data_IF_337087527474
#
_entry.id   IF_337087527474
#
_cell.length_a   1.000
_cell.length_b   1.000
_cell.length_c   1.000
_cell.angle_alpha   90.00
_cell.angle_beta   90.00
_cell.angle_gamma   90.00
#
_symmetry.space_group_name_H-M   'P 1'
#
loop_
_entity.id
_entity.type
_entity.pdbx_description
1 polymer ?
#
# COMPACT_ATOMS: atom_id res chain seq x y z
N UNK A 1 -9.48 -16.66 29.77
CA UNK A 1 -8.69 -15.23 29.51
C UNK A 1 -7.65 -15.63 27.96
N UNK A 2 -7.41 -15.24 27.04
CA UNK A 2 -6.60 -15.37 26.14
C UNK A 2 -5.07 -15.44 26.77
N UNK A 3 -4.30 -16.05 26.45
CA UNK A 3 -2.56 -15.50 26.93
C UNK A 3 -2.20 -14.94 26.26
N UNK A 4 -1.69 -13.67 27.07
CA UNK A 4 -1.27 -12.58 26.24
C UNK A 4 0.30 -13.10 25.46
N UNK A 5 0.40 -13.06 24.27
CA UNK A 5 1.69 -13.35 23.05
C UNK A 5 2.56 -13.10 24.05
N UNK A 6 4.54 -13.42 23.64
CA UNK A 6 4.95 -13.39 24.71
C UNK A 6 5.97 -12.26 23.63
N UNK A 7 5.20 -12.04 22.34
CA UNK A 7 5.70 -10.84 21.80
C UNK A 7 4.92 -10.74 20.48
N UNK A 8 4.41 -9.63 19.70
CA UNK A 8 3.50 -9.02 18.96
C UNK A 8 4.13 -9.35 17.47
N UNK A 9 3.76 -9.44 16.18
CA UNK A 9 4.20 -9.27 14.88
C UNK A 9 3.43 -7.97 14.22
N UNK A 10 4.16 -7.04 13.89
CA UNK A 10 4.02 -5.72 13.25
C UNK A 10 4.02 -6.33 11.32
N UNK A 11 2.82 -6.37 10.59
CA UNK A 11 3.08 -6.31 9.13
C UNK A 11 2.92 -5.03 8.88
N UNK A 12 3.90 -4.73 7.36
CA UNK A 12 3.62 -3.50 6.78
C UNK A 12 3.44 -4.32 5.13
N UNK A 13 2.79 -3.64 4.37
CA UNK A 13 2.34 -3.77 3.61
C UNK A 13 3.72 -2.60 2.57
N UNK A 14 3.99 -3.63 0.93
CA UNK A 14 5.55 -3.11 0.58
C UNK A 14 4.86 -1.52 0.09
N UNK A 15 4.80 -0.42 0.80
CA UNK A 15 4.61 0.69 -0.38
C UNK A 15 5.30 1.09 -1.11
N UNK A 16 6.50 1.46 -0.19
CA UNK A 16 7.59 2.49 -0.81
C UNK A 16 8.97 0.56 -0.89
N UNK A 17 10.25 1.43 -1.29
CA UNK A 17 11.66 0.58 -0.89
C UNK A 17 11.61 -0.35 0.50
N UNK A 18 11.96 -1.90 0.15
CA UNK A 18 12.18 -2.55 1.18
C UNK A 18 12.95 -1.59 2.47
N UNK A 19 14.36 -0.81 2.21
CA UNK A 19 14.66 -0.53 3.03
C UNK A 19 14.23 0.60 3.21
N UNK A 20 13.18 1.76 2.49
CA UNK A 20 12.64 2.53 3.85
C UNK A 20 11.82 2.34 4.42
N UNK A 21 10.72 1.08 4.06
CA UNK A 21 9.87 0.37 4.73
C UNK A 21 10.44 0.54 6.49
N UNK A 22 11.51 -1.05 6.32
CA UNK A 22 12.34 -1.09 7.42
C UNK A 22 12.95 -0.42 8.40
N UNK A 23 13.50 0.54 8.07
CA UNK A 23 13.73 1.96 8.94
C UNK A 23 12.83 2.74 9.73
N UNK A 24 11.42 2.76 8.98
CA UNK A 24 10.35 2.99 9.29
C UNK A 24 9.54 2.10 10.45
N UNK A 25 9.23 1.23 10.14
CA UNK A 25 9.24 -0.15 10.72
C UNK A 25 9.43 -0.69 12.08
N UNK A 26 11.12 -0.22 11.66
CA UNK A 26 11.74 -0.85 13.10
C UNK A 26 11.52 -0.01 14.43
N UNK A 27 11.82 1.56 14.09
CA UNK A 27 11.46 2.26 14.91
C UNK A 27 10.02 2.81 15.54
N UNK A 28 9.12 1.78 14.64
CA UNK A 28 7.70 2.51 15.59
C UNK A 28 7.49 0.81 16.18
N UNK A 29 7.98 -0.39 15.56
CA UNK A 29 8.20 -1.51 16.57
C UNK A 29 8.89 -1.62 17.76
N UNK A 30 9.79 -1.04 17.70
CA UNK A 30 10.58 -0.38 19.04
C UNK A 30 10.19 0.46 19.86
N UNK A 31 9.65 1.74 19.94
CA UNK A 31 8.52 2.74 20.27
C UNK A 31 7.67 1.87 21.10
N UNK A 32 6.67 1.17 20.25
CA UNK A 32 5.54 0.67 20.60
C UNK A 32 6.19 -0.64 21.86
N UNK A 33 6.97 -1.39 21.14
CA UNK A 33 7.64 -2.50 22.29
C UNK A 33 8.48 -1.69 23.91
N UNK A 34 8.88 -0.76 23.69
CA UNK A 34 8.99 0.35 25.09
C UNK A 34 7.81 0.69 25.83
N UNK A 35 6.86 1.03 25.30
CA UNK A 35 5.70 1.58 25.45
C UNK A 35 4.85 0.78 26.26
N UNK A 36 4.77 -0.93 25.61
CA UNK A 36 3.81 -1.36 26.69
C UNK A 36 4.24 -2.85 27.05
N UNK A 37 5.91 -2.72 27.45
CA UNK A 37 6.75 -3.58 27.78
C UNK A 37 6.99 -5.16 27.25
N UNK A 38 6.46 -5.22 25.77
CA UNK A 38 6.11 -6.33 24.97
C UNK A 38 7.32 -6.31 24.11
N UNK A 39 7.99 -7.47 23.47
CA UNK A 39 8.67 -7.58 22.19
C UNK A 39 7.87 -7.39 21.23
N UNK A 40 8.11 -6.33 20.25
CA UNK A 40 6.95 -6.26 18.65
C UNK A 40 8.49 -6.15 17.93
N UNK A 41 7.85 -7.46 17.15
CA UNK A 41 8.95 -7.14 15.82
C UNK A 41 8.24 -6.62 14.36
N UNK A 42 9.02 -6.08 13.62
CA UNK A 42 8.52 -5.85 12.48
C UNK A 42 8.62 -6.57 11.26
N UNK A 43 7.62 -6.81 10.60
CA UNK A 43 8.04 -7.50 9.15
C UNK A 43 7.89 -6.76 8.08
N UNK A 44 8.17 -6.65 6.56
CA UNK A 44 7.75 -6.01 5.54
C UNK A 44 7.38 -7.70 4.28
N UNK A 45 6.18 -7.48 4.17
CA UNK A 45 5.86 -8.21 3.36
C UNK A 45 6.13 -8.33 1.88
N UNK A 46 6.08 -8.95 1.01
CA UNK A 46 5.85 -9.11 -0.18
C UNK A 46 4.85 -8.53 -1.12
N UNK A 47 3.80 -8.48 -0.84
CA UNK A 47 2.55 -7.62 -1.57
C UNK A 47 1.79 -7.57 -0.30
N UNK A 48 0.53 -7.18 -0.59
CA UNK A 48 -0.40 -6.66 0.11
C UNK A 48 -1.54 -8.08 0.59
N UNK A 49 -1.79 -8.60 -0.41
CA UNK A 49 -2.44 -9.93 -0.19
C UNK A 49 -1.34 -11.10 1.03
N UNK A 50 -0.10 -10.75 0.73
CA UNK A 50 0.40 -11.80 2.06
C UNK A 50 0.00 -11.47 3.20
N UNK A 51 -0.38 -10.01 3.60
CA UNK A 51 -0.69 -9.32 4.85
C UNK A 51 -2.17 -10.12 4.77
N UNK A 52 -3.15 -10.07 4.60
CA UNK A 52 -4.19 -10.86 4.42
C UNK A 52 -4.13 -11.78 5.24
N UNK A 53 -3.38 -13.16 4.21
CA UNK A 53 -2.83 -14.28 4.67
C UNK A 53 -2.47 -14.57 5.75
N UNK A 54 -1.20 -13.43 6.40
CA UNK A 54 -0.13 -13.04 7.58
C UNK A 54 -1.57 -13.82 8.08
N UNK A 55 -2.45 -12.35 8.22
CA UNK A 55 -2.75 -12.01 9.63
C UNK A 55 -4.18 -13.16 9.78
N UNK A 56 -4.84 -13.44 8.80
CA UNK A 56 -5.74 -14.67 9.11
C UNK A 56 -4.80 -15.80 9.40
N UNK A 57 -3.80 -16.14 9.27
CA UNK A 57 -3.22 -17.68 9.69
C UNK A 57 -2.17 -17.24 11.41
N UNK A 58 -2.63 -16.06 11.81
CA UNK A 58 -2.57 -15.41 12.96
C UNK A 58 -0.75 -15.10 13.52
N UNK A 59 -0.13 -15.16 12.23
CA UNK A 59 1.28 -14.84 11.93
C UNK A 59 1.76 -12.94 12.01
N UNK A 60 0.65 -12.46 12.19
CA UNK A 60 0.77 -11.21 12.07
C UNK A 60 -0.15 -10.81 13.18
N UNK A 61 -0.34 -10.05 14.01
CA UNK A 61 -1.25 -9.65 14.97
C UNK A 61 -1.96 -8.14 15.11
N UNK A 62 -0.38 -7.43 14.46
CA UNK A 62 -0.68 -5.81 13.95
C UNK A 62 -0.21 -5.52 12.35
N UNK A 63 -1.20 -4.90 11.91
CA UNK A 63 -1.17 -4.61 10.35
C UNK A 63 -1.36 -3.20 9.80
N UNK A 64 0.19 -2.56 9.44
CA UNK A 64 0.28 -1.37 9.09
C UNK A 64 -0.22 -1.22 7.71
N UNK A 65 -1.18 -1.18 7.61
CA UNK A 65 -2.07 -1.00 5.84
C UNK A 65 -2.71 0.11 5.19
N UNK A 66 -2.89 0.25 3.94
CA UNK A 66 -3.74 0.99 3.43
C UNK A 66 -5.54 0.91 3.45
N UNK A 67 -6.13 2.07 3.15
CA UNK A 67 -7.28 1.91 3.02
C UNK A 67 -8.05 0.42 2.44
N UNK A 68 -8.09 0.69 1.38
CA UNK A 68 -8.87 -0.78 0.67
C UNK A 68 -8.43 -1.86 1.32
N UNK A 69 -7.28 -2.13 1.59
CA UNK A 69 -6.40 -3.66 2.23
C UNK A 69 -7.19 -3.79 3.61
N UNK A 70 -7.45 -2.75 4.59
CA UNK A 70 -7.67 -2.47 5.86
C UNK A 70 -9.85 -3.11 5.22
N UNK A 71 -9.83 -2.72 4.59
CA UNK A 71 -11.60 -3.60 4.61
C UNK A 71 -11.47 -5.07 4.11
N UNK A 72 -10.30 -5.42 3.29
CA UNK A 72 -10.23 -6.29 2.82
C UNK A 72 -9.80 -7.17 4.07
N UNK A 73 -9.33 -7.05 4.93
CA UNK A 73 -8.89 -7.44 6.11
C UNK A 73 -9.63 -7.62 7.61
N UNK A 74 -10.49 -6.56 7.37
CA UNK A 74 -11.83 -6.42 8.31
C UNK A 74 -12.60 -7.61 7.77
N UNK A 75 -12.88 -7.52 6.51
CA UNK A 75 -14.37 -8.37 6.10
C UNK A 75 -13.57 -9.89 5.87
N UNK A 76 -11.89 -10.41 6.08
CA UNK A 76 -11.78 -11.90 6.11
C UNK A 76 -11.54 -12.71 7.22
N UNK A 77 -10.79 -10.95 8.39
CA UNK A 77 -10.62 -11.82 9.91
C UNK A 77 -11.15 -11.43 10.92
N UNK A 78 -11.89 -10.07 10.71
CA UNK A 78 -12.72 -9.39 12.30
C UNK A 78 -11.45 -8.31 12.66
N UNK A 79 -10.21 -7.97 11.56
CA UNK A 79 -9.68 -6.97 12.02
C UNK A 79 -10.02 -5.60 12.33
N UNK A 80 -10.14 -4.92 13.20
CA UNK A 80 -10.59 -3.69 13.38
C UNK A 80 -9.37 -2.48 13.49
N UNK A 81 -9.67 -1.17 13.30
CA UNK A 81 -9.07 0.25 13.26
C UNK A 81 -8.53 0.23 14.72
N UNK A 82 -7.06 0.63 14.73
CA UNK A 82 -6.90 1.10 16.44
C UNK A 82 -6.13 2.30 16.12
N UNK A 83 -5.40 3.28 14.99
CA UNK A 83 -5.34 4.24 14.91
C UNK A 83 -4.96 4.57 13.29
N UNK A 84 -4.60 5.85 12.88
CA UNK A 84 -4.37 6.15 11.54
C UNK A 84 -3.09 7.40 11.62
N UNK A 85 -2.54 6.75 10.77
CA UNK A 85 -0.97 7.70 10.58
C UNK A 85 -1.60 9.15 10.08
N UNK A 86 -1.06 10.07 11.25
CA UNK A 86 -1.37 11.72 10.86
C UNK A 86 0.22 12.27 10.02
N UNK A 87 0.20 12.85 8.81
CA UNK A 87 1.57 13.05 8.47
C UNK A 87 1.11 14.65 8.37
N UNK A 88 2.52 15.33 8.60
CA UNK A 88 2.64 16.91 8.87
C UNK A 88 0.78 17.12 9.17
N UNK A 89 0.13 17.00 10.15
CA UNK A 89 -0.97 17.54 10.71
C UNK A 89 -2.60 17.12 10.39
N UNK A 90 -2.46 16.57 9.16
CA UNK A 90 -3.49 16.23 8.05
C UNK A 90 -3.27 14.13 8.33
N UNK A 91 -4.88 14.02 8.44
CA UNK A 91 -5.37 12.35 8.32
C UNK A 91 -5.67 12.26 7.25
N UNK A 92 -5.41 11.22 6.39
CA UNK A 92 -5.25 11.25 5.02
C UNK A 92 -4.36 11.78 4.05
N UNK A 93 -4.73 11.24 3.25
CA UNK A 93 -3.18 11.49 1.44
C UNK A 93 -3.91 11.55 0.33
N UNK A 94 -3.50 12.01 -0.70
CA UNK A 94 -4.04 11.74 -2.06
C UNK A 94 -3.41 11.31 -3.17
N UNK A 95 -4.23 10.63 -3.76
CA UNK A 95 -3.27 9.96 -4.70
C UNK A 95 -3.03 10.85 -6.46
N UNK A 96 -1.79 10.16 -7.22
CA UNK A 96 -1.41 11.08 -7.83
C UNK A 96 -1.02 10.48 -9.38
N UNK A 97 -1.64 11.03 -10.09
CA UNK A 97 -1.09 10.55 -11.36
C UNK A 97 -0.27 11.12 -11.96
N UNK A 98 1.00 10.45 -12.32
CA UNK A 98 2.13 11.38 -12.86
C UNK A 98 2.61 10.96 -14.04
N UNK A 99 3.32 12.02 -15.21
CA UNK A 99 3.78 11.33 -16.16
C UNK A 99 5.26 11.69 -16.37
N UNK A 100 5.78 11.04 -17.16
CA UNK A 100 7.22 12.08 -17.84
C UNK A 100 7.21 12.83 -18.50
N UNK A 101 7.72 14.10 -18.30
CA UNK A 101 7.60 15.46 -18.87
C UNK A 101 7.95 15.07 -20.57
N UNK A 102 8.32 14.17 -21.63
CA UNK A 102 8.29 14.09 -22.69
C UNK A 102 7.75 13.23 -22.79
N UNK A 103 5.90 12.54 -22.51
CA UNK A 103 5.19 11.94 -22.84
C UNK A 103 4.33 12.04 -23.66
N UNK A 104 3.97 13.56 -23.52
CA UNK A 104 3.52 14.78 -24.56
C UNK A 104 1.63 14.19 -24.02
N UNK A 105 1.69 13.74 -22.37
CA UNK A 105 0.49 13.81 -21.61
C UNK A 105 0.13 14.91 -20.33
N UNK A 106 -0.70 15.36 -21.32
CA UNK A 106 -1.32 16.76 -20.20
C UNK A 106 -2.57 16.21 -19.50
N UNK A 107 -3.49 15.63 -20.31
CA UNK A 107 -4.77 15.36 -19.45
C UNK A 107 -5.17 13.74 -19.38
N UNK A 108 -5.84 13.03 -18.44
CA UNK A 108 -6.53 11.60 -18.57
C UNK A 108 -6.35 10.84 -19.68
N UNK A 109 -7.42 11.65 -20.38
CA UNK A 109 -7.76 10.99 -21.80
C UNK A 109 -6.35 10.98 -22.83
N UNK A 110 -5.13 11.39 -22.23
CA UNK A 110 -4.13 11.48 -23.09
C UNK A 110 -3.36 10.43 -23.06
N UNK A 111 -3.60 9.22 -21.70
CA UNK A 111 -3.37 7.93 -21.37
C UNK A 111 -4.00 6.67 -22.31
N UNK A 112 -4.65 6.94 -22.76
CA UNK A 112 -5.37 6.26 -24.23
C UNK A 112 -4.57 5.95 -24.68
N UNK A 113 -3.90 4.33 -25.06
CA UNK A 113 -3.07 3.62 -25.84
C UNK A 113 -1.77 3.85 -25.14
N UNK A 114 -1.26 4.73 -24.45
CA UNK A 114 0.21 4.52 -23.65
C UNK A 114 0.41 3.34 -22.41
N UNK A 115 1.61 3.22 -22.22
CA UNK A 115 1.91 2.68 -21.09
C UNK A 115 1.36 3.46 -19.31
N UNK A 116 1.28 2.37 -18.76
CA UNK A 116 0.22 2.71 -17.43
C UNK A 116 1.16 1.91 -16.13
N UNK A 117 2.23 2.44 -15.37
CA UNK A 117 1.97 1.29 -14.55
C UNK A 117 1.45 1.56 -13.09
N UNK A 118 0.98 0.34 -12.57
CA UNK A 118 -0.09 0.28 -11.63
C UNK A 118 0.76 -0.30 -10.57
N UNK A 119 0.73 -0.17 -8.92
CA UNK A 119 0.87 -0.59 -8.03
C UNK A 119 -0.26 -1.84 -7.74
N UNK A 120 0.38 -2.55 -6.57
CA UNK A 120 -0.29 -3.30 -5.69
C UNK A 120 -2.13 -3.28 -5.76
N UNK A 121 -2.57 -4.56 -6.91
CA UNK A 121 -3.66 -4.93 -6.91
C UNK A 121 -4.86 -4.40 -5.83
N UNK A 122 -4.35 -4.88 -4.27
CA UNK A 122 -5.15 -4.35 -3.36
C UNK A 122 -4.83 -2.74 -2.79
N UNK A 123 -4.17 -2.17 -3.53
CA UNK A 123 -3.77 -0.48 -3.15
C UNK A 123 -4.87 0.37 -3.37
N UNK A 124 -5.70 1.38 -2.69
CA UNK A 124 -6.22 2.37 -3.21
C UNK A 124 -6.01 2.98 -3.96
N UNK A 125 -4.55 3.89 -4.01
CA UNK A 125 -4.38 4.93 -4.51
C UNK A 125 -3.60 4.77 -5.36
N UNK A 126 -2.63 3.37 -5.69
CA UNK A 126 -1.89 2.98 -6.84
C UNK A 126 -2.79 2.01 -7.88
N UNK A 127 -4.12 1.40 -7.69
CA UNK A 127 -4.44 0.66 -8.40
C UNK A 127 -6.19 1.54 -8.69
N UNK A 128 -7.04 1.01 -7.55
CA UNK A 128 -8.13 1.15 -7.63
C UNK A 128 -8.69 2.47 -7.85
N UNK A 129 -8.09 3.86 -7.16
CA UNK A 129 -8.41 5.06 -7.51
C UNK A 129 -7.88 5.59 -9.45
N UNK A 130 -6.71 4.98 -9.43
CA UNK A 130 -6.49 5.32 -10.78
C UNK A 130 -7.55 4.74 -11.52
N UNK A 131 -7.32 3.53 -11.57
CA UNK A 131 -8.30 2.78 -12.18
C UNK A 131 -9.95 3.31 -12.89
N UNK A 132 -10.44 4.05 -11.20
CA UNK A 132 -11.86 4.65 -11.20
C UNK A 132 -11.59 5.97 -12.23
N UNK A 133 -10.73 6.78 -11.71
CA UNK A 133 -10.32 8.00 -12.60
C UNK A 133 -9.92 7.84 -14.72
N UNK A 134 -9.64 6.66 -14.72
CA UNK A 134 -9.41 6.62 -16.12
C UNK A 134 -10.72 5.83 -16.66
N UNK A 135 -12.04 5.27 -15.64
CA UNK A 135 -13.01 4.92 -16.30
C UNK A 135 -14.06 5.76 -16.47
N UNK A 136 -13.72 7.42 -15.38
CA UNK A 136 -14.45 8.06 -15.68
C UNK A 136 -14.43 9.16 -16.79
N UNK A 137 -12.82 9.07 -17.27
CA UNK A 137 -12.94 9.39 -19.16
C UNK A 137 -12.90 8.33 -20.38
N UNK A 138 -13.85 7.73 -19.25
CA UNK A 138 -14.14 6.69 -20.61
C UNK A 138 -12.92 5.59 -21.20
N UNK A 139 -12.08 5.63 -20.24
CA UNK A 139 -10.67 4.81 -20.98
C UNK A 139 -10.80 4.03 -19.85
N UNK A 140 -10.70 2.27 -20.31
CA UNK A 140 -10.68 0.64 -20.02
C UNK A 140 -9.68 0.45 -19.40
N UNK A 141 -8.86 0.51 -18.17
CA UNK A 141 -7.49 0.02 -17.97
C UNK A 141 -7.18 -0.79 -18.56
N UNK A 142 -8.23 -2.25 -18.82
CA UNK A 142 -7.89 -3.06 -19.45
C UNK A 142 -7.70 -3.46 -20.99
N UNK A 143 -8.51 -2.55 -21.52
CA UNK A 143 -8.42 -3.14 -22.96
C UNK A 143 -7.43 -1.48 -23.85
N UNK A 144 -7.89 -0.68 -23.02
CA UNK A 144 -7.21 0.96 -23.39
C UNK A 144 -5.62 1.21 -22.97
N UNK A 145 -4.88 0.64 -22.44
CA UNK A 145 -3.89 0.88 -21.43
C UNK A 145 -2.72 -0.43 -22.08
N UNK A 146 -1.30 0.14 -22.57
CA UNK A 146 -0.34 -1.08 -22.06
C UNK A 146 0.01 -1.28 -20.41
N UNK A 147 -0.44 -1.70 -19.79
CA UNK A 147 -0.43 -1.38 -17.98
C UNK A 147 0.48 -2.38 -17.52
N UNK A 148 1.19 -2.61 -16.52
CA UNK A 148 1.97 -3.29 -15.92
C UNK A 148 1.79 -3.18 -14.26
N UNK A 149 2.01 -4.28 -13.64
CA UNK A 149 1.84 -4.37 -12.41
C UNK A 149 3.69 -3.92 -12.19
N UNK A 150 3.43 -3.12 -10.62
CA UNK A 150 4.99 -2.88 -10.24
C UNK A 150 4.60 -3.18 -8.72
N UNK A 151 5.94 -3.53 -8.11
CA UNK A 151 6.17 -3.84 -6.80
C UNK A 151 6.01 -2.98 -5.48
N UNK A 152 5.92 -1.34 -5.87
CA UNK A 152 5.98 -0.48 -4.94
C UNK A 152 5.53 0.63 -5.78
N UNK A 153 5.22 1.97 -4.78
CA UNK A 153 4.88 2.91 -5.32
C UNK A 153 6.07 3.85 -5.73
N UNK A 154 7.42 3.22 -4.77
CA UNK A 154 8.45 4.14 -5.64
C UNK A 154 9.07 2.97 -7.02
N UNK A 155 8.65 2.46 -7.15
CA UNK A 155 8.99 1.23 -8.53
C UNK A 155 7.68 2.06 -9.65
N UNK A 156 6.77 2.57 -9.05
CA UNK A 156 5.99 3.28 -10.27
C UNK A 156 6.67 5.04 -10.14
N UNK A 157 7.22 5.46 -9.79
CA UNK A 157 7.94 6.78 -10.10
C UNK A 157 9.29 6.25 -11.19
N UNK A 158 10.04 5.39 -10.84
CA UNK A 158 10.89 4.46 -11.80
C UNK A 158 10.58 4.40 -12.84
N UNK A 159 9.87 3.64 -12.69
CA UNK A 159 9.09 3.07 -14.36
C UNK A 159 9.03 4.52 -15.51
N UNK A 160 8.12 5.46 -14.33
CA UNK A 160 7.34 6.76 -14.90
C UNK A 160 8.55 7.55 -15.58
N UNK A 161 9.74 7.83 -14.57
CA UNK A 161 11.13 8.08 -15.38
C UNK A 161 11.86 7.81 -16.53
N UNK A 162 11.87 6.05 -16.49
CA UNK A 162 12.48 5.15 -17.78
C UNK A 162 11.51 5.36 -19.00
N UNK A 163 10.24 5.99 -18.58
CA UNK A 163 9.89 5.50 -20.05
C UNK A 163 8.98 4.56 -20.33
#
# INVERSE_FOLDING_TARGET
MAKANDELILGFVPSRSVHNIQVSATKIADHLSNEIGIPVKSITLSNYAAVVVGMKAKRIDIAFVGPLNYLILHNKTGAYPITAAVRKGKLGYKGLIITNNNSGVNSLKDLKGKNFAFGDALSASSNLYPKLLLKNEGIDSENDLRSILVSSQSAIVLAVMQG
#
